data_IF_944784003232
#
_entry.id   IF_944784003232
#
_cell.length_a   1.000
_cell.length_b   1.000
_cell.length_c   1.000
_cell.angle_alpha   90.00
_cell.angle_beta   90.00
_cell.angle_gamma   90.00
#
_symmetry.space_group_name_H-M   'P 1'
#
loop_
_entity.id
_entity.type
_entity.pdbx_description
1 polymer ?
#
# COMPACT_ATOMS: atom_id res chain seq x y z
N UNK A 1 35.43 -2.69 -21.47
CA UNK A 1 34.56 -2.12 -20.70
C UNK A 1 35.11 -1.66 -19.62
N UNK A 2 35.94 -1.16 -19.31
CA UNK A 2 36.60 -0.84 -17.90
C UNK A 2 35.83 -1.16 -16.33
N UNK A 3 35.97 -1.78 -15.65
CA UNK A 3 35.03 -2.17 -14.48
C UNK A 3 35.58 -0.75 -13.67
N UNK A 4 34.45 -0.28 -13.23
CA UNK A 4 34.80 1.12 -11.74
C UNK A 4 35.29 0.05 -10.37
N UNK A 5 36.67 0.13 -10.44
CA UNK A 5 37.01 -0.41 -8.93
C UNK A 5 37.09 0.47 -7.82
N UNK A 6 36.72 0.17 -6.68
CA UNK A 6 36.86 1.29 -5.06
C UNK A 6 38.12 1.04 -4.71
N UNK A 7 38.93 1.95 -4.41
CA UNK A 7 40.22 2.18 -3.66
C UNK A 7 39.98 2.99 -2.83
N UNK A 8 40.88 3.35 -1.50
CA UNK A 8 41.30 3.58 -0.60
C UNK A 8 42.64 5.07 -1.03
N UNK A 9 42.45 6.30 -0.45
CA UNK A 9 42.72 7.25 -0.89
C UNK A 9 43.34 8.28 0.66
N UNK A 10 44.85 8.60 1.07
CA UNK A 10 45.32 8.59 1.84
C UNK A 10 44.53 8.54 3.37
N UNK A 11 45.49 8.86 4.13
CA UNK A 11 45.48 7.85 5.88
C UNK A 11 44.75 7.45 6.26
N UNK A 12 43.56 8.37 6.16
CA UNK A 12 41.40 8.44 6.60
C UNK A 12 41.19 7.16 5.72
N UNK A 13 41.40 6.62 5.03
CA UNK A 13 41.04 5.51 4.09
C UNK A 13 39.59 5.89 3.49
N UNK A 14 39.90 7.10 3.00
CA UNK A 14 38.42 7.51 2.27
C UNK A 14 37.85 6.53 0.71
N UNK A 15 36.79 6.63 0.50
CA UNK A 15 36.77 5.84 -0.66
C UNK A 15 36.67 6.62 -1.63
N UNK A 16 37.08 6.26 -3.11
CA UNK A 16 37.31 6.41 -4.50
C UNK A 16 36.75 5.21 -5.37
N UNK A 17 36.34 6.04 -6.73
CA UNK A 17 36.11 5.59 -7.48
C UNK A 17 37.31 5.63 -8.48
N UNK A 18 37.89 4.14 -9.16
CA UNK A 18 39.03 4.58 -9.83
C UNK A 18 38.69 3.48 -11.22
N UNK A 19 39.10 3.96 -12.40
CA UNK A 19 39.54 3.01 -14.02
C UNK A 19 40.39 1.81 -13.70
N UNK A 20 41.66 2.28 -13.21
CA UNK A 20 42.76 1.63 -13.19
C UNK A 20 43.11 0.84 -11.68
N UNK A 21 42.60 0.76 -10.78
CA UNK A 21 42.76 0.75 -9.79
C UNK A 21 44.03 1.61 -8.91
N UNK A 22 44.43 2.00 -9.50
CA UNK A 22 45.54 2.81 -9.18
C UNK A 22 45.54 4.24 -8.71
N UNK A 23 44.67 5.30 -9.37
CA UNK A 23 43.98 5.86 -9.27
C UNK A 23 42.77 6.68 -9.37
N UNK A 24 42.39 7.13 -8.32
CA UNK A 24 41.00 7.64 -8.14
C UNK A 24 40.66 8.54 -9.34
N UNK A 25 38.83 8.71 -9.54
CA UNK A 25 38.42 9.63 -10.37
C UNK A 25 38.82 11.20 -10.31
N UNK A 26 39.16 11.40 -9.17
CA UNK A 26 39.39 12.61 -9.03
C UNK A 26 41.08 12.62 -9.11
N UNK A 27 41.99 12.01 -9.45
CA UNK A 27 43.23 12.18 -9.58
C UNK A 27 44.40 12.04 -8.52
N UNK A 28 43.39 11.41 -7.39
CA UNK A 28 44.26 10.66 -6.14
C UNK A 28 44.58 9.50 -6.15
N UNK A 29 46.19 9.49 -6.01
CA UNK A 29 46.80 7.69 -5.88
C UNK A 29 45.99 7.01 -4.99
N UNK A 30 46.39 5.92 -5.09
CA UNK A 30 45.33 4.69 -4.00
C UNK A 30 46.72 4.40 -2.84
N UNK A 31 46.23 4.34 -1.89
CA UNK A 31 46.79 3.79 -0.72
C UNK A 31 46.26 2.34 -0.36
N UNK A 32 45.28 1.87 -1.28
CA UNK A 32 44.92 0.43 -1.18
C UNK A 32 43.55 -0.03 -1.75
N UNK A 33 43.66 -1.17 -1.85
CA UNK A 33 42.14 -1.64 -2.76
C UNK A 33 41.44 -2.14 -1.50
N UNK A 34 40.01 -2.29 -1.70
CA UNK A 34 38.94 -2.50 -1.20
C UNK A 34 37.97 -3.61 -1.47
N UNK A 35 38.49 -5.17 -0.61
CA UNK A 35 37.74 -5.97 -1.16
C UNK A 35 36.13 -6.22 -0.55
N UNK A 36 35.84 -5.25 0.70
CA UNK A 36 34.84 -5.33 1.15
C UNK A 36 34.31 -4.15 1.93
N UNK A 37 32.95 -3.53 1.60
CA UNK A 37 32.78 -1.82 1.70
C UNK A 37 31.84 -1.48 2.77
N UNK A 38 31.76 -2.65 3.30
CA UNK A 38 30.79 -2.30 4.75
C UNK A 38 31.30 -1.54 5.17
N UNK A 39 30.70 0.02 5.25
CA UNK A 39 30.57 1.15 6.18
C UNK A 39 31.87 1.70 5.73
N UNK A 40 31.76 2.90 4.87
CA UNK A 40 33.00 3.89 4.85
C UNK A 40 32.40 4.94 4.10
N UNK A 41 32.75 6.38 4.27
CA UNK A 41 32.37 7.28 3.44
C UNK A 41 33.12 7.87 2.13
N UNK A 42 32.22 7.84 1.33
CA UNK A 42 32.74 8.31 -0.31
C UNK A 42 32.98 9.75 -0.34
N UNK A 43 34.04 9.48 -1.39
CA UNK A 43 34.32 10.67 -1.97
C UNK A 43 32.93 11.70 -2.84
N UNK A 44 32.79 13.06 -2.41
CA UNK A 44 31.65 13.46 -3.23
C UNK A 44 32.18 13.83 -4.67
N UNK A 45 33.08 13.86 -4.87
CA UNK A 45 33.91 14.36 -6.38
C UNK A 45 33.92 12.91 -7.36
N UNK A 46 33.97 11.79 -6.37
CA UNK A 46 34.14 10.96 -7.41
C UNK A 46 33.00 10.37 -7.96
N UNK A 47 31.73 10.53 -6.80
CA UNK A 47 30.22 10.34 -7.29
C UNK A 47 29.73 11.68 -8.40
N UNK A 48 30.45 12.25 -8.30
CA UNK A 48 30.11 13.19 -9.56
C UNK A 48 30.41 12.98 -11.01
N UNK A 49 31.62 12.53 -10.76
CA UNK A 49 32.86 11.98 -12.15
C UNK A 49 32.07 11.26 -12.43
N UNK A 50 31.99 10.11 -11.80
CA UNK A 50 31.25 8.40 -12.13
C UNK A 50 30.00 8.97 -13.02
N UNK A 51 29.29 9.92 -12.60
CA UNK A 51 27.96 9.82 -13.05
C UNK A 51 27.97 10.87 -14.09
N UNK A 52 28.89 11.37 -14.04
CA UNK A 52 28.81 11.97 -15.64
C UNK A 52 29.75 11.30 -16.54
N UNK A 53 30.82 10.30 -16.74
CA UNK A 53 30.95 9.20 -17.17
C UNK A 53 29.36 8.00 -17.68
N UNK A 54 28.70 7.82 -16.76
CA UNK A 54 27.84 7.40 -17.51
C UNK A 54 26.71 7.98 -18.45
N UNK A 55 26.50 9.11 -17.98
CA UNK A 55 25.69 9.78 -19.06
C UNK A 55 26.73 10.18 -20.84
N UNK A 56 27.84 10.65 -21.23
CA UNK A 56 28.60 10.27 -22.36
C UNK A 56 28.18 8.99 -22.89
N UNK A 57 28.20 8.12 -22.76
CA UNK A 57 27.87 6.55 -23.38
C UNK A 57 26.47 6.32 -24.02
N UNK A 58 24.99 7.52 -23.91
CA UNK A 58 23.78 6.88 -23.90
C UNK A 58 23.36 8.26 -24.84
N UNK A 59 24.23 8.65 -25.60
CA UNK A 59 23.71 9.76 -26.80
C UNK A 59 24.62 9.05 -27.85
N UNK A 60 23.52 8.08 -28.85
CA UNK A 60 23.68 7.91 -30.04
C UNK A 60 22.58 7.41 -30.65
N UNK A 61 21.96 8.49 -31.44
CA UNK A 61 20.42 7.27 -32.60
C UNK A 61 19.30 7.56 -31.43
N UNK A 62 18.13 7.98 -32.20
CA UNK A 62 16.42 7.97 -32.17
C UNK A 62 15.83 9.48 -32.01
N UNK A 63 15.41 10.11 -32.94
CA UNK A 63 14.35 11.17 -33.31
C UNK A 63 13.32 10.90 -31.59
N UNK A 64 13.19 12.19 -31.05
CA UNK A 64 11.50 11.60 -29.96
C UNK A 64 10.33 11.51 -31.34
N UNK A 65 10.19 10.93 -31.25
CA UNK A 65 8.15 10.69 -31.45
C UNK A 65 7.66 10.64 -30.34
N UNK A 66 7.29 12.12 -30.01
CA UNK A 66 6.13 12.20 -28.50
C UNK A 66 4.89 11.56 -29.15
N UNK A 67 4.86 10.07 -27.98
CA UNK A 67 3.13 9.93 -27.90
C UNK A 67 2.69 10.89 -26.68
N UNK A 68 2.08 11.17 -26.62
CA UNK A 68 0.84 11.81 -25.32
C UNK A 68 0.27 10.71 -24.82
N UNK A 69 0.61 10.93 -23.63
CA UNK A 69 -0.62 10.24 -22.88
C UNK A 69 -1.24 10.77 -21.69
N UNK A 70 -2.20 11.88 -22.07
CA UNK A 70 -3.51 12.28 -21.59
C UNK A 70 -4.03 11.58 -20.91
N UNK A 71 -3.50 11.30 -19.26
CA UNK A 71 -4.71 10.85 -18.32
C UNK A 71 -5.98 12.19 -18.42
N UNK A 72 -7.57 12.01 -18.99
CA UNK A 72 -8.07 12.94 -19.34
C UNK A 72 -9.32 12.68 -17.69
N UNK A 73 -8.68 13.41 -16.65
CA UNK A 73 -9.92 13.58 -15.51
C UNK A 73 -10.05 14.75 -15.60
N UNK A 74 -11.34 15.27 -16.50
CA UNK A 74 -12.44 16.38 -16.11
C UNK A 74 -11.36 17.41 -16.52
N UNK A 75 -10.73 18.20 -17.31
CA UNK A 75 -10.24 19.91 -17.17
C UNK A 75 -11.77 20.68 -17.24
N UNK A 76 -11.70 21.05 -16.32
CA UNK A 76 -13.36 21.97 -16.46
C UNK A 76 -12.51 23.23 -17.80
N UNK A 77 -13.92 23.74 -18.47
CA UNK A 77 -13.39 25.02 -18.91
C UNK A 77 -13.01 26.30 -18.90
N UNK A 78 -12.77 26.11 -16.86
CA UNK A 78 -12.51 27.42 -16.23
C UNK A 78 -10.87 27.41 -15.86
N UNK A 79 -9.84 28.01 -16.45
CA UNK A 79 -8.55 28.16 -15.68
C UNK A 79 -8.51 28.36 -14.60
N UNK A 80 -9.41 28.49 -13.52
CA UNK A 80 -9.58 28.54 -11.88
C UNK A 80 -9.39 27.59 -11.46
N UNK A 81 -10.17 26.21 -11.67
CA UNK A 81 -10.57 25.32 -11.00
C UNK A 81 -9.26 24.42 -11.90
N UNK A 82 -8.93 24.61 -12.93
CA UNK A 82 -7.65 23.82 -13.03
C UNK A 82 -6.48 23.95 -12.26
N UNK A 83 -6.21 25.19 -12.30
CA UNK A 83 -5.32 25.87 -11.01
C UNK A 83 -5.65 25.17 -9.80
N UNK A 84 -6.69 25.13 -9.60
CA UNK A 84 -6.91 24.77 -7.93
C UNK A 84 -7.01 22.86 -7.63
N UNK A 85 -6.70 22.36 -9.44
CA UNK A 85 -6.67 20.69 -9.16
C UNK A 85 -5.26 20.39 -9.22
N UNK A 86 -3.93 21.49 -10.32
CA UNK A 86 -3.07 21.91 -10.30
C UNK A 86 -2.25 21.33 -8.70
N UNK A 87 -3.02 22.88 -7.74
CA UNK A 87 -2.36 22.79 -6.73
C UNK A 87 -2.59 21.23 -5.98
N UNK A 88 -3.84 20.96 -5.75
CA UNK A 88 -4.08 19.84 -5.12
C UNK A 88 -2.88 18.64 -5.23
N UNK A 89 -3.11 18.91 -6.60
CA UNK A 89 -1.80 17.50 -6.89
C UNK A 89 -0.23 18.04 -6.48
N UNK A 90 -0.24 19.17 -6.47
CA UNK A 90 1.46 19.91 -6.42
C UNK A 90 1.63 19.61 -4.49
N UNK A 91 0.16 19.75 -3.92
CA UNK A 91 0.19 19.20 -2.63
C UNK A 91 0.99 17.97 -2.21
N UNK A 92 0.42 16.74 -3.35
CA UNK A 92 1.05 15.74 -2.72
C UNK A 92 2.42 15.33 -3.55
N UNK A 93 3.14 15.82 -4.25
CA UNK A 93 4.28 15.54 -4.48
C UNK A 93 5.63 16.12 -3.83
N UNK A 94 6.86 15.19 -3.45
CA UNK A 94 7.54 15.64 -3.26
C UNK A 94 9.31 16.07 -4.16
N UNK A 95 10.26 16.33 -3.53
CA UNK A 95 11.62 16.54 -3.92
C UNK A 95 12.05 15.26 -4.93
N UNK A 96 11.47 14.23 -4.83
CA UNK A 96 12.03 13.11 -5.86
C UNK A 96 11.31 13.24 -7.48
N UNK A 97 9.86 13.60 -6.59
CA UNK A 97 8.92 13.65 -7.98
C UNK A 97 9.50 15.36 -9.30
N UNK A 98 10.87 16.02 -9.19
CA UNK A 98 10.76 16.65 -10.31
C UNK A 98 10.60 16.66 -11.33
N UNK A 99 10.50 16.07 -11.71
CA UNK A 99 10.01 16.02 -13.63
C UNK A 99 8.08 16.06 -13.12
N UNK A 100 7.20 15.56 -12.68
CA UNK A 100 5.95 15.73 -12.53
C UNK A 100 5.88 17.15 -12.07
N UNK A 101 6.92 17.23 -10.67
CA UNK A 101 6.53 19.28 -10.08
C UNK A 101 6.67 20.17 -11.46
N UNK A 102 7.68 19.61 -12.56
CA UNK A 102 8.06 20.30 -13.27
C UNK A 102 7.22 20.63 -14.53
N UNK A 103 6.12 19.71 -14.61
CA UNK A 103 5.39 19.21 -15.81
C UNK A 103 3.78 20.19 -14.75
N UNK A 104 3.68 19.92 -13.71
CA UNK A 104 2.66 20.64 -13.47
C UNK A 104 2.63 22.21 -13.04
N UNK A 105 3.83 22.68 -13.00
CA UNK A 105 4.44 23.94 -13.02
C UNK A 105 4.22 24.67 -14.38
N UNK A 106 4.38 24.34 -15.19
CA UNK A 106 4.21 24.51 -16.59
C UNK A 106 3.11 24.40 -17.15
N UNK A 107 2.17 23.31 -16.83
CA UNK A 107 0.37 23.56 -16.71
C UNK A 107 -0.10 24.65 -16.09
N UNK A 108 0.51 24.87 -14.89
CA UNK A 108 -0.15 25.94 -14.08
C UNK A 108 0.29 27.33 -15.03
N UNK A 109 1.00 27.67 -15.32
CA UNK A 109 1.84 28.84 -15.83
C UNK A 109 0.61 28.79 -17.42
N UNK A 110 0.34 27.61 -17.89
CA UNK A 110 -0.75 27.97 -19.54
C UNK A 110 -1.58 28.37 -18.67
N UNK A 111 -2.17 27.48 -17.60
CA UNK A 111 -3.63 28.69 -16.96
C UNK A 111 -3.66 29.42 -16.82
N UNK A 112 -2.82 30.23 -15.95
CA UNK A 112 -2.16 31.22 -15.35
C UNK A 112 -2.51 32.38 -16.94
N UNK A 113 -2.22 32.01 -18.05
CA UNK A 113 -1.89 32.58 -19.14
C UNK A 113 -3.69 33.02 -19.94
N UNK A 114 -4.61 31.90 -19.53
CA UNK A 114 -5.75 31.92 -19.61
C UNK A 114 -6.79 32.49 -19.17
N UNK A 115 -6.66 33.51 -17.60
CA UNK A 115 -6.60 34.32 -16.48
C UNK A 115 -6.66 35.80 -17.47
N UNK A 116 -7.74 36.29 -17.58
CA UNK A 116 -7.66 37.87 -18.95
C UNK A 116 -7.13 38.64 -17.66
N UNK A 117 -7.30 38.72 -16.13
CA UNK A 117 -6.89 40.09 -15.48
C UNK A 117 -6.30 39.85 -14.76
N UNK A 118 -4.95 40.64 -14.80
CA UNK A 118 -3.78 40.84 -14.16
C UNK A 118 -3.97 41.03 -12.71
N UNK A 119 -4.78 41.20 -11.95
CA UNK A 119 -5.06 41.19 -10.77
C UNK A 119 -5.62 39.83 -10.07
N UNK A 120 -6.18 39.14 -10.64
CA UNK A 120 -6.24 37.85 -10.69
C UNK A 120 -5.50 36.98 -10.61
N UNK A 121 -4.77 37.22 -11.88
CA UNK A 121 -3.60 36.31 -11.84
C UNK A 121 -2.48 36.11 -10.92
N UNK A 122 -2.24 36.93 -10.40
CA UNK A 122 -1.17 37.72 -9.67
C UNK A 122 -1.69 36.68 -8.03
N UNK A 123 -2.68 36.72 -7.56
CA UNK A 123 -3.08 35.77 -6.31
C UNK A 123 -2.44 34.27 -6.63
N UNK A 124 -2.75 33.61 -8.12
CA UNK A 124 -2.54 32.25 -8.76
C UNK A 124 -0.94 32.08 -8.40
N UNK A 125 -0.52 33.41 -9.14
CA UNK A 125 0.88 33.15 -9.73
C UNK A 125 2.09 32.83 -8.50
N UNK A 126 1.44 33.47 -6.99
CA UNK A 126 2.29 33.54 -5.72
C UNK A 126 2.25 32.23 -5.33
N UNK A 127 0.60 31.72 -5.50
CA UNK A 127 0.59 30.12 -4.88
C UNK A 127 0.99 29.39 -4.69
N UNK A 128 1.23 29.64 -6.70
CA UNK A 128 1.97 28.28 -7.64
C UNK A 128 3.10 28.21 -7.59
N UNK A 129 4.05 29.54 -7.31
CA UNK A 129 5.74 29.56 -6.55
C UNK A 129 5.47 28.89 -5.20
N UNK A 130 4.64 28.97 -4.41
CA UNK A 130 5.08 28.48 -2.97
C UNK A 130 4.30 26.98 -3.38
N UNK A 131 3.58 26.59 -4.01
CA UNK A 131 3.12 25.21 -4.15
C UNK A 131 4.63 24.49 -5.03
N UNK A 132 4.93 24.93 -5.58
CA UNK A 132 6.42 24.58 -6.21
C UNK A 132 7.42 24.86 -5.31
N UNK A 133 7.66 25.60 -4.76
CA UNK A 133 8.64 25.57 -3.32
C UNK A 133 8.16 24.77 -2.54
N UNK A 134 7.70 24.26 -1.77
CA UNK A 134 6.65 23.30 -0.65
C UNK A 134 6.89 21.93 -1.18
N UNK A 135 6.59 21.69 -2.61
CA UNK A 135 6.96 20.13 -3.50
C UNK A 135 8.35 19.95 -3.41
N UNK A 136 8.84 20.88 -3.54
CA UNK A 136 10.67 21.01 -4.07
C UNK A 136 10.82 20.81 -2.71
N UNK A 137 11.14 21.48 -1.77
CA UNK A 137 11.27 21.28 -0.60
C UNK A 137 11.05 20.02 0.44
N UNK A 138 9.73 19.35 0.01
CA UNK A 138 8.90 18.30 0.72
C UNK A 138 9.93 17.27 0.92
N UNK A 139 10.69 16.72 1.78
CA UNK A 139 11.67 15.94 1.93
C UNK A 139 11.27 14.56 0.69
N UNK A 140 11.81 13.72 0.45
CA UNK A 140 11.70 12.91 -1.03
C UNK A 140 11.86 11.58 0.08
N UNK A 141 10.74 11.05 -0.01
CA UNK A 141 10.43 9.40 0.90
C UNK A 141 11.29 9.01 -0.08
N UNK A 142 12.18 9.26 -1.02
CA UNK A 142 13.23 7.94 -1.80
C UNK A 142 14.65 8.74 -1.40
N UNK A 143 15.34 8.42 -0.27
CA UNK A 143 16.75 8.00 -0.48
C UNK A 143 16.68 6.08 0.20
N UNK A 144 16.79 5.02 -0.85
CA UNK A 144 16.66 3.97 -0.44
C UNK A 144 18.11 3.18 -0.36
N UNK A 145 18.76 3.65 0.81
CA UNK A 145 19.55 2.42 0.85
C UNK A 145 19.07 1.56 1.97
N UNK A 146 19.40 0.51 1.43
CA UNK A 146 18.56 -1.17 1.68
C UNK A 146 19.68 -1.63 3.03
N UNK A 147 18.98 -2.35 4.05
CA UNK A 147 20.03 -2.58 4.87
C UNK A 147 19.44 -3.84 4.69
N UNK A 148 19.96 -4.72 4.39
CA UNK A 148 19.83 -6.70 5.00
C UNK A 148 19.94 -6.35 6.93
N UNK A 149 19.08 -6.28 7.72
CA UNK A 149 18.79 -5.73 9.00
C UNK A 149 17.63 -6.52 9.63
N UNK A 150 17.87 -7.18 10.56
CA UNK A 150 17.34 -7.25 11.49
C UNK A 150 16.45 -6.17 12.80
N UNK A 151 17.75 -5.05 12.32
CA UNK A 151 17.44 -3.55 13.35
C UNK A 151 16.74 -2.66 12.81
N UNK A 152 15.43 -2.55 12.66
CA UNK A 152 15.17 -1.03 12.47
C UNK A 152 15.30 0.00 12.33
N UNK A 153 16.50 0.54 13.57
CA UNK A 153 17.00 1.49 13.38
C UNK A 153 18.07 1.82 12.67
N UNK A 154 18.49 0.58 12.10
CA UNK A 154 19.83 0.98 10.98
C UNK A 154 19.25 1.00 9.64
N UNK A 155 18.08 1.27 9.56
CA UNK A 155 17.27 1.93 8.18
C UNK A 155 17.15 3.47 7.80
N UNK A 156 18.13 3.72 7.13
CA UNK A 156 18.02 5.15 6.48
C UNK A 156 16.95 5.96 6.34
N UNK A 157 17.00 7.02 7.40
CA UNK A 157 16.01 8.24 7.74
C UNK A 157 14.69 7.32 8.27
N UNK A 158 14.95 6.20 9.10
CA UNK A 158 14.05 5.63 10.27
C UNK A 158 13.48 6.45 11.00
N UNK A 159 14.19 7.20 11.37
CA UNK A 159 13.20 8.15 12.35
C UNK A 159 12.28 9.15 11.82
N UNK A 160 12.75 9.68 10.67
CA UNK A 160 12.30 10.68 9.86
C UNK A 160 10.74 9.91 9.33
N UNK A 161 10.69 8.60 8.81
CA UNK A 161 9.97 8.17 7.92
C UNK A 161 8.77 7.97 9.17
N UNK A 162 9.12 7.27 10.84
CA UNK A 162 8.34 7.24 11.73
C UNK A 162 7.26 8.24 12.30
N UNK A 163 8.85 9.22 12.37
CA UNK A 163 7.92 10.65 12.71
C UNK A 163 6.97 11.42 11.70
N UNK A 164 7.18 11.46 10.55
CA UNK A 164 6.10 11.86 9.37
C UNK A 164 5.16 11.25 9.32
N UNK A 165 5.19 9.71 9.58
CA UNK A 165 3.76 8.35 9.19
C UNK A 165 3.19 8.92 10.44
N UNK A 166 3.76 9.45 12.04
CA UNK A 166 3.19 9.76 13.08
C UNK A 166 2.51 10.58 13.08
N UNK A 167 2.80 11.79 12.47
CA UNK A 167 2.02 13.14 12.67
C UNK A 167 1.30 13.05 11.74
N UNK A 168 1.61 12.74 10.16
CA UNK A 168 0.31 12.68 9.52
C UNK A 168 -1.10 11.61 9.95
N UNK A 169 -0.95 10.60 11.03
CA UNK A 169 -1.90 10.27 11.52
C UNK A 169 -2.27 11.17 12.70
N UNK A 170 -2.04 11.57 13.43
CA UNK A 170 -2.09 12.34 14.47
C UNK A 170 -3.08 13.42 14.17
N UNK A 171 -2.34 14.86 12.58
CA UNK A 171 -3.02 15.43 12.02
C UNK A 171 -4.58 15.02 11.75
N UNK A 172 -4.31 13.43 10.88
CA UNK A 172 -5.54 12.88 10.14
C UNK A 172 -6.92 12.61 11.17
N UNK A 173 -5.93 12.52 12.41
CA UNK A 173 -7.31 11.53 13.51
C UNK A 173 -7.59 13.08 14.16
N UNK A 174 -6.99 14.29 14.29
CA UNK A 174 -8.13 15.54 14.81
C UNK A 174 -8.12 15.69 13.83
N UNK A 175 -8.03 16.39 12.49
CA UNK A 175 -9.17 17.08 11.53
C UNK A 175 -10.32 16.69 11.14
N UNK A 176 -10.39 15.29 11.62
CA UNK A 176 -11.67 14.32 11.51
C UNK A 176 -11.49 14.21 10.13
N UNK A 177 -10.73 14.38 9.44
CA UNK A 177 -10.15 14.03 7.99
C UNK A 177 -10.99 12.47 7.54
N UNK A 178 -11.30 12.10 6.52
CA UNK A 178 -11.85 10.53 6.11
C UNK A 178 -10.89 9.66 6.63
N UNK A 179 -11.75 8.85 8.11
CA UNK A 179 -10.59 8.04 8.42
C UNK A 179 -9.69 7.19 7.58
N UNK A 180 -10.18 7.18 6.28
CA UNK A 180 -10.09 5.66 5.38
C UNK A 180 -8.23 6.71 4.33
N UNK A 181 -8.31 7.97 4.48
CA UNK A 181 -7.62 8.33 3.35
C UNK A 181 -6.21 8.73 4.75
N UNK A 182 -6.19 9.13 5.79
CA UNK A 182 -5.54 9.32 7.06
C UNK A 182 -5.08 7.38 6.77
N UNK A 183 -5.83 6.71 7.13
CA UNK A 183 -5.55 5.05 6.94
C UNK A 183 -4.74 4.95 5.90
N UNK A 184 -5.16 5.08 4.65
CA UNK A 184 -4.38 4.88 3.11
C UNK A 184 -2.70 5.72 3.61
N UNK A 185 -2.71 6.85 3.67
CA UNK A 185 -1.26 7.45 3.73
C UNK A 185 -0.38 6.90 4.61
N UNK A 186 -0.88 6.73 5.82
CA UNK A 186 -0.12 5.80 7.00
C UNK A 186 0.31 4.27 6.49
N UNK A 187 -0.56 3.91 5.86
CA UNK A 187 -0.52 2.16 5.02
C UNK A 187 0.26 2.30 4.19
N UNK A 188 0.63 3.56 3.01
CA UNK A 188 1.67 3.92 2.03
C UNK A 188 3.34 4.37 2.91
N UNK A 189 3.09 5.01 4.34
CA UNK A 189 4.19 4.80 4.90
C UNK A 189 5.16 3.85 5.43
N UNK A 190 4.33 2.49 5.95
CA UNK A 190 4.50 1.21 6.28
C UNK A 190 4.97 0.66 5.33
N UNK A 191 4.48 0.87 3.90
CA UNK A 191 4.71 -0.04 2.95
C UNK A 191 5.90 0.70 2.46
N UNK A 192 6.01 1.62 2.49
CA UNK A 192 7.60 2.54 1.78
C UNK A 192 8.73 2.12 3.01
N UNK A 193 8.42 1.62 4.58
CA UNK A 193 9.19 1.27 5.32
C UNK A 193 9.80 -0.55 5.38
N UNK A 194 8.52 -0.85 5.03
CA UNK A 194 8.78 -2.30 4.37
C UNK A 194 9.30 -2.59 3.26
N UNK A 195 9.47 -1.75 2.62
CA UNK A 195 9.95 -1.94 1.07
C UNK A 195 11.42 -1.85 1.45
N UNK A 196 12.15 -1.47 2.95
CA UNK A 196 13.89 -0.85 3.13
C UNK A 196 13.87 -2.40 4.13
N UNK A 197 13.26 -2.83 4.76
CA UNK A 197 13.46 -4.20 5.31
C UNK A 197 13.54 -5.16 4.26
N UNK A 198 14.87 -5.81 3.58
CA UNK A 198 15.20 -6.86 2.85
C UNK A 198 15.85 -8.30 3.74
N UNK A 199 14.90 -9.05 3.24
CA UNK A 199 14.90 -10.63 3.48
C UNK A 199 16.45 -10.96 3.51
N UNK A 200 17.22 -12.14 3.50
CA UNK A 200 19.03 -12.52 3.10
C UNK A 200 18.84 -12.62 1.40
N UNK A 201 18.00 -12.76 0.80
CA UNK A 201 17.77 -12.95 -0.42
C UNK A 201 17.73 -11.78 -1.06
N UNK A 202 18.00 -10.52 -0.21
CA UNK A 202 17.57 -9.13 -0.89
C UNK A 202 16.07 -8.80 -1.23
N UNK A 203 14.97 -9.44 -0.96
CA UNK A 203 13.68 -9.47 -1.32
C UNK A 203 12.99 -8.49 -0.35
N UNK A 204 12.72 -7.11 -0.59
CA UNK A 204 11.75 -6.52 0.80
C UNK A 204 10.62 -7.34 0.98
N UNK A 205 10.24 -6.79 2.41
CA UNK A 205 9.33 -7.45 3.50
C UNK A 205 7.89 -6.68 3.41
N UNK A 206 7.57 -7.11 1.43
CA UNK A 206 5.93 -6.50 1.28
C UNK A 206 5.08 -7.15 2.09
N UNK A 207 5.07 -8.05 2.62
CA UNK A 207 3.61 -8.48 3.23
C UNK A 207 3.92 -7.82 4.74
N UNK A 208 4.82 -7.73 5.39
CA UNK A 208 5.25 -7.06 7.00
C UNK A 208 5.06 -8.46 7.81
N UNK A 209 5.97 -9.94 7.12
CA UNK A 209 5.65 -10.64 8.14
C UNK A 209 6.94 -10.64 8.97
N UNK A 210 8.31 -10.17 8.76
CA UNK A 210 9.14 -9.52 9.37
C UNK A 210 8.97 -9.11 10.81
N UNK A 211 9.92 -9.43 11.86
CA UNK A 211 9.44 -8.48 13.65
C UNK A 211 9.67 -6.97 12.66
N UNK A 212 11.01 -6.36 12.09
CA UNK A 212 11.66 -5.44 11.82
C UNK A 212 10.46 -4.91 11.25
N UNK A 213 9.79 -5.27 10.25
CA UNK A 213 8.34 -4.16 9.68
C UNK A 213 7.11 -4.27 10.93
N UNK A 214 7.13 -5.38 11.23
CA UNK A 214 6.40 -5.00 12.56
C UNK A 214 6.62 -4.09 13.56
N UNK A 215 7.80 -4.15 14.19
CA UNK A 215 8.15 -2.90 14.87
C UNK A 215 8.43 -1.14 14.46
N UNK A 216 8.52 -1.58 13.19
CA UNK A 216 8.17 -0.39 12.57
C UNK A 216 7.25 0.50 12.42
N UNK A 217 6.28 -0.59 12.18
CA UNK A 217 4.40 -0.03 12.27
C UNK A 217 4.26 0.11 13.22
N UNK A 218 4.49 -0.75 14.61
CA UNK A 218 4.49 -0.54 15.95
C UNK A 218 4.92 1.02 16.58
N UNK A 219 6.02 1.68 16.04
CA UNK A 219 6.81 2.41 16.24
C UNK A 219 6.14 4.15 15.51
N UNK A 220 5.48 3.72 14.68
CA UNK A 220 4.68 4.64 13.56
C UNK A 220 3.47 4.85 14.20
N UNK A 221 2.69 3.82 15.16
CA UNK A 221 1.26 3.75 16.25
C UNK A 221 1.81 4.42 17.30
N UNK A 222 3.27 4.14 18.08
CA UNK A 222 3.33 4.41 19.40
C UNK A 222 3.52 6.01 19.32
N UNK A 223 4.30 6.35 18.85
CA UNK A 223 4.80 8.14 18.07
C UNK A 223 3.50 8.72 17.80
N UNK A 224 2.50 7.73 16.85
CA UNK A 224 1.53 8.95 16.80
C UNK A 224 0.51 9.35 18.12
N UNK A 225 0.38 8.21 19.19
CA UNK A 225 -0.30 7.94 20.51
C UNK A 225 0.55 9.04 21.09
N UNK A 226 1.51 8.91 21.07
CA UNK A 226 2.68 10.17 22.19
C UNK A 226 2.23 11.51 21.67
N UNK A 227 2.25 12.03 20.30
CA UNK A 227 1.83 12.82 19.64
C UNK A 227 0.55 13.56 19.93
N UNK A 228 -0.02 12.49 19.70
CA UNK A 228 -1.96 13.07 20.45
C UNK A 228 -1.59 13.52 21.85
N UNK A 229 -1.14 12.69 22.40
CA UNK A 229 -1.39 13.10 24.28
C UNK A 229 -0.46 14.52 24.11
N UNK A 230 0.72 14.60 23.52
CA UNK A 230 1.41 15.95 23.53
C UNK A 230 0.50 16.93 23.27
N UNK A 231 -0.40 16.85 22.63
CA UNK A 231 -1.96 17.98 21.83
C UNK A 231 -2.52 17.44 22.94
N UNK A 232 -3.00 16.86 23.26
CA UNK A 232 -4.15 17.11 24.66
C UNK A 232 -5.58 16.24 24.13
N UNK A 233 -5.42 15.76 23.26
CA UNK A 233 -6.52 14.74 22.58
C UNK A 233 -6.46 13.14 23.68
N UNK A 234 -5.94 13.70 24.52
CA UNK A 234 -6.09 12.43 25.82
C UNK A 234 -5.49 12.99 26.83
N UNK A 235 -5.72 12.14 28.45
CA UNK A 235 -5.05 12.82 29.14
C UNK A 235 -3.61 12.05 29.30
N UNK A 236 -3.79 10.94 28.90
CA UNK A 236 -2.55 9.80 28.80
C UNK A 236 -2.31 9.17 27.20
N UNK A 237 -1.02 8.40 27.01
CA UNK A 237 -1.47 7.40 25.94
C UNK A 237 -2.14 6.67 25.98
N UNK A 238 -2.90 5.91 26.84
CA UNK A 238 -3.84 4.77 27.18
C UNK A 238 -5.20 5.83 26.86
N UNK A 239 -5.32 6.96 26.83
CA UNK A 239 -6.49 7.23 26.44
C UNK A 239 -6.59 7.12 24.94
N UNK A 240 -5.78 7.51 24.27
CA UNK A 240 -5.52 7.25 22.63
C UNK A 240 -6.02 5.94 21.99
N UNK A 241 -5.92 4.99 23.16
CA UNK A 241 -5.81 3.52 22.48
C UNK A 241 -6.39 3.14 21.92
N UNK A 242 -7.80 3.56 22.15
CA UNK A 242 -9.27 3.59 21.05
C UNK A 242 -8.95 3.92 19.70
N UNK A 243 -8.50 5.25 19.77
CA UNK A 243 -8.46 6.22 18.45
C UNK A 243 -7.19 5.19 17.60
N UNK A 244 -6.37 4.47 17.74
CA UNK A 244 -4.80 4.35 17.25
C UNK A 244 -5.68 2.56 16.90
N UNK A 245 -5.81 2.10 17.52
CA UNK A 245 -6.71 0.64 17.59
C UNK A 245 -7.50 0.88 16.08
N UNK A 246 -8.58 1.73 16.16
CA UNK A 246 -9.73 2.08 15.45
C UNK A 246 -8.67 2.56 13.98
N UNK A 247 -7.37 2.97 14.07
CA UNK A 247 -6.83 3.28 12.83
C UNK A 247 -5.69 2.25 12.06
N UNK A 248 -5.28 1.14 12.98
CA UNK A 248 -4.96 0.23 12.67
C UNK A 248 -5.83 -0.91 11.60
N UNK A 249 -7.02 -1.00 12.48
CA UNK A 249 -8.14 -1.71 11.88
C UNK A 249 -7.98 -1.11 10.02
N UNK A 250 -8.68 0.09 10.15
CA UNK A 250 -8.62 0.72 8.67
C UNK A 250 -7.11 0.89 8.11
N UNK A 251 -5.84 1.22 8.30
CA UNK A 251 -4.56 0.65 8.00
C UNK A 251 -4.55 -0.66 7.03
N UNK A 252 -5.01 -1.64 8.46
CA UNK A 252 -4.90 -3.04 7.97
C UNK A 252 -5.97 -3.21 6.54
N UNK A 253 -6.91 -2.72 6.23
CA UNK A 253 -7.79 -2.42 5.59
C UNK A 253 -7.14 -1.89 4.33
N UNK A 254 -6.62 -0.97 4.33
CA UNK A 254 -5.90 0.28 3.26
C UNK A 254 -5.03 -0.59 2.32
N UNK A 255 -4.25 -1.54 3.37
CA UNK A 255 -2.82 -2.21 3.06
C UNK A 255 -3.41 -3.17 1.64
N UNK A 256 -4.86 -3.70 1.92
CA UNK A 256 -5.07 -4.75 1.04
C UNK A 256 -5.13 -4.13 -0.28
N UNK A 257 -5.60 -3.00 -0.55
CA UNK A 257 -5.50 -2.26 -1.77
C UNK A 257 -4.20 -1.62 -2.12
N UNK A 258 -3.67 -0.69 -1.49
CA UNK A 258 -2.46 -0.32 -1.02
C UNK A 258 -1.07 -1.43 -1.84
N UNK A 259 -1.15 -2.65 -1.13
CA UNK A 259 -0.21 -3.55 -1.83
C UNK A 259 -0.27 -4.09 -3.56
N UNK A 260 -1.85 -4.49 -3.55
CA UNK A 260 -1.59 -4.75 -5.16
C UNK A 260 -1.28 -3.86 -6.11
N UNK A 261 -1.79 -2.55 -5.72
CA UNK A 261 -1.85 -1.13 -6.92
C UNK A 261 -0.17 -0.97 -6.43
N UNK A 262 0.83 -1.01 -5.83
CA UNK A 262 2.08 -0.79 -5.77
C UNK A 262 2.64 -1.94 -6.75
N UNK A 263 2.49 -3.09 -6.50
CA UNK A 263 2.76 -4.21 -7.46
C UNK A 263 2.45 -4.18 -8.82
N UNK A 264 1.27 -3.38 -9.15
CA UNK A 264 0.97 -3.43 -10.21
C UNK A 264 1.72 -2.07 -11.32
N UNK A 265 1.64 -0.86 -10.31
CA UNK A 265 2.85 0.29 -10.55
C UNK A 265 4.30 -0.14 -10.77
N UNK A 266 4.92 -1.34 -10.46
CA UNK A 266 5.84 -1.82 -11.02
C UNK A 266 6.01 -2.26 -12.69
N UNK A 267 4.83 -2.30 -12.77
CA UNK A 267 4.65 -2.82 -14.82
C UNK A 267 4.90 -1.36 -15.17
N UNK A 268 4.89 -0.08 -14.84
CA UNK A 268 5.24 1.04 -15.20
C UNK A 268 6.43 1.63 -15.12
N UNK A 269 7.43 0.76 -14.25
CA UNK A 269 8.27 1.24 -13.32
C UNK A 269 9.54 0.12 -13.61
N UNK A 270 10.12 -0.35 -14.94
CA UNK A 270 10.94 -1.62 -14.66
C UNK A 270 11.81 -1.11 -14.15
N UNK A 271 12.90 0.24 -13.83
CA UNK A 271 14.00 0.34 -13.51
C UNK A 271 13.67 0.02 -11.64
N UNK A 272 12.54 0.39 -10.89
CA UNK A 272 12.22 0.39 -9.74
C UNK A 272 11.82 -1.03 -9.54
N UNK A 273 11.62 -1.49 -10.18
CA UNK A 273 11.28 -3.37 -10.21
C UNK A 273 12.80 -3.24 -10.04
N UNK A 274 13.32 -3.18 -11.26
CA UNK A 274 15.15 -4.34 -11.13
C UNK A 274 15.26 -3.85 -9.78
N UNK A 275 15.68 -2.62 -9.81
CA UNK A 275 16.27 -2.24 -8.30
C UNK A 275 15.43 -2.51 -7.24
N UNK A 276 14.28 -2.88 -6.67
CA UNK A 276 13.55 -3.46 -5.53
C UNK A 276 13.44 -5.07 -5.28
N UNK A 277 13.44 -5.54 -7.04
CA UNK A 277 13.09 -6.73 -7.04
C UNK A 277 14.76 -7.55 -7.90
N UNK A 278 15.89 -7.55 -7.40
CA UNK A 278 17.09 -7.60 -8.62
C UNK A 278 16.90 -9.31 -8.68
N UNK A 279 16.97 -10.01 -7.97
CA UNK A 279 17.52 -11.77 -8.05
C UNK A 279 15.71 -12.02 -8.85
N UNK A 280 14.82 -11.43 -8.99
CA UNK A 280 13.35 -11.71 -9.69
C UNK A 280 13.38 -10.95 -10.76
N UNK A 281 14.10 -9.57 -11.27
CA UNK A 281 14.17 -9.19 -12.36
C UNK A 281 15.20 -10.62 -13.10
N UNK A 282 15.74 -10.76 -12.58
CA UNK A 282 17.25 -11.08 -13.51
C UNK A 282 16.88 -12.62 -13.83
N UNK A 283 15.85 -12.99 -13.57
CA UNK A 283 15.27 -14.56 -13.75
C UNK A 283 13.48 -14.22 -14.63
N UNK A 284 13.34 -12.69 -14.78
CA UNK A 284 12.19 -12.59 -15.57
C UNK A 284 12.21 -12.87 -17.06
N UNK A 285 11.23 -13.72 -17.52
CA UNK A 285 11.27 -14.44 -18.93
C UNK A 285 10.61 -13.17 -19.87
N UNK A 286 11.13 -12.73 -20.75
CA UNK A 286 10.89 -11.49 -21.80
C UNK A 286 9.39 -12.21 -22.33
N UNK A 287 8.46 -11.11 -22.00
CA UNK A 287 7.18 -10.37 -21.96
C UNK A 287 6.10 -10.96 -20.69
N UNK A 288 6.61 -11.40 -19.43
CA UNK A 288 6.42 -11.58 -18.57
C UNK A 288 6.26 -9.64 -17.47
N UNK A 289 4.66 -9.83 -17.09
CA UNK A 289 5.05 -8.66 -16.33
C UNK A 289 5.64 -8.54 -14.65
N UNK A 290 6.42 -7.43 -14.69
CA UNK A 290 6.45 -7.11 -13.29
C UNK A 290 5.85 -7.92 -11.77
N UNK A 291 4.41 -7.15 -12.07
CA UNK A 291 3.72 -7.29 -10.74
C UNK A 291 3.16 -8.73 -11.13
N UNK A 292 3.32 -9.81 -12.18
CA UNK A 292 2.74 -11.00 -12.01
C UNK A 292 4.06 -11.83 -10.98
N UNK A 293 4.60 -11.76 -11.64
CA UNK A 293 6.18 -12.36 -10.98
C UNK A 293 6.24 -11.97 -9.06
N UNK A 294 5.56 -10.89 -9.16
CA UNK A 294 5.58 -10.65 -7.64
C UNK A 294 4.46 -10.68 -6.99
N UNK A 295 3.46 -10.83 -7.31
CA UNK A 295 1.90 -11.48 -6.97
C UNK A 295 2.53 -12.85 -6.82
N UNK A 296 2.88 -13.32 -7.86
CA UNK A 296 2.93 -14.73 -7.53
C UNK A 296 4.09 -14.83 -6.74
N UNK A 297 5.07 -14.56 -6.38
CA UNK A 297 6.21 -14.79 -5.06
C UNK A 297 5.95 -14.65 -3.96
N UNK A 298 4.97 -13.48 -3.61
CA UNK A 298 4.31 -13.44 -2.72
C UNK A 298 3.15 -13.63 -1.71
N UNK A 299 2.37 -14.32 -3.24
CA UNK A 299 1.14 -14.87 -2.93
C UNK A 299 -0.36 -13.91 -2.60
N UNK A 300 0.37 -12.76 -2.88
CA UNK A 300 -0.49 -11.87 -2.80
C UNK A 300 -1.90 -11.06 -3.41
N UNK A 301 -3.22 -11.23 -3.49
CA UNK A 301 -4.27 -11.29 -3.78
C UNK A 301 -4.02 -10.11 -5.30
N UNK A 302 -4.19 -10.50 -6.48
CA UNK A 302 -4.00 -9.48 -7.41
C UNK A 302 -5.25 -8.20 -7.26
N UNK A 303 -5.96 -8.23 -6.50
CA UNK A 303 -7.52 -7.74 -6.22
C UNK A 303 -7.23 -7.26 -4.75
N UNK A 304 -7.52 -5.92 -4.82
CA UNK A 304 -7.71 -5.38 -3.39
C UNK A 304 -9.50 -5.88 -2.57
N UNK A 305 -9.16 -6.25 -1.51
CA UNK A 305 -10.55 -6.53 -1.01
C UNK A 305 -11.92 -5.71 -1.23
N UNK A 306 -11.97 -4.67 -1.63
CA UNK A 306 -12.92 -3.34 -2.23
C UNK A 306 -12.94 -3.83 -3.69
N UNK A 307 -12.18 -4.44 -4.27
CA UNK A 307 -11.96 -4.78 -6.20
C UNK A 307 -13.12 -6.43 -5.98
N UNK A 308 -12.96 -7.08 -4.90
CA UNK A 308 -13.05 -8.39 -4.60
C UNK A 308 -14.70 -8.33 -4.50
N UNK A 309 -14.89 -7.46 -3.90
CA UNK A 309 -16.32 -7.30 -3.41
C UNK A 309 -16.96 -6.94 -4.35
N UNK A 310 -16.68 -5.66 -4.71
CA UNK A 310 -17.32 -5.10 -6.21
C UNK A 310 -17.43 -6.36 -6.94
N UNK A 311 -16.51 -7.29 -7.42
CA UNK A 311 -16.49 -8.47 -8.79
C UNK A 311 -17.67 -9.51 -8.11
N UNK A 312 -17.66 -9.64 -6.49
CA UNK A 312 -18.92 -10.30 -5.70
C UNK A 312 -20.07 -10.17 -6.61
N UNK A 313 -20.02 -8.88 -6.44
CA UNK A 313 -21.16 -8.24 -6.21
C UNK A 313 -21.95 -8.13 -7.58
N UNK A 314 -20.80 -7.86 -8.58
CA UNK A 314 -21.55 -8.05 -10.31
C UNK A 314 -21.60 -9.72 -10.44
N UNK A 315 -21.07 -10.66 -10.17
CA UNK A 315 -21.34 -11.74 -10.17
C UNK A 315 -22.50 -12.35 -9.98
N UNK A 316 -22.73 -12.22 -8.73
CA UNK A 316 -24.31 -12.06 -8.03
C UNK A 316 -25.72 -11.15 -8.87
N UNK A 317 -25.04 -10.11 -9.41
CA UNK A 317 -26.44 -9.35 -10.20
C UNK A 317 -26.66 -10.08 -11.75
N UNK A 318 -25.35 -10.60 -11.85
CA UNK A 318 -24.93 -11.38 -13.61
C UNK A 318 -25.53 -12.72 -12.82
N UNK A 319 -25.51 -13.26 -11.66
CA UNK A 319 -26.32 -14.47 -11.92
C UNK A 319 -28.00 -14.85 -11.69
N UNK A 320 -28.06 -13.23 -10.48
CA UNK A 320 -29.57 -13.15 -10.71
C UNK A 320 -30.31 -12.31 -11.82
N UNK A 321 -29.48 -11.71 -12.57
CA UNK A 321 -29.92 -11.47 -14.31
C UNK A 321 -30.22 -12.61 -14.77
N UNK A 322 -29.75 -13.47 -14.76
CA UNK A 322 -29.47 -15.16 -15.70
C UNK A 322 -30.50 -16.16 -15.30
N UNK A 323 -31.08 -15.87 -14.40
CA UNK A 323 -31.93 -17.04 -13.56
C UNK A 323 -33.44 -16.36 -13.62
N UNK A 324 -33.76 -15.91 -14.34
CA UNK A 324 -35.27 -15.28 -15.05
C UNK A 324 -35.87 -16.80 -16.02
N UNK A 325 -35.21 -17.91 -15.81
CA UNK A 325 -36.07 -19.04 -15.88
C UNK A 325 -36.34 -19.60 -15.26
N UNK A 326 -37.67 -19.05 -14.27
CA UNK A 326 -37.91 -19.88 -13.47
C UNK A 326 -37.40 -20.57 -11.91
N UNK A 327 -36.91 -19.63 -10.68
CA UNK A 327 -37.19 -19.85 -9.29
C UNK A 327 -37.37 -19.04 -8.42
N UNK A 328 -37.58 -18.76 -7.59
CA UNK A 328 -38.00 -17.76 -6.62
C UNK A 328 -37.19 -18.04 -5.72
N UNK A 329 -36.05 -17.22 -5.57
CA UNK A 329 -35.02 -17.01 -4.79
C UNK A 329 -35.59 -15.68 -4.16
N UNK A 330 -36.27 -15.78 -2.83
CA UNK A 330 -36.61 -14.45 -1.75
C UNK A 330 -34.92 -13.63 -1.55
N UNK A 331 -35.20 -12.51 -2.10
CA UNK A 331 -33.96 -11.49 -1.41
C UNK A 331 -34.81 -11.07 0.10
N UNK A 332 -33.90 -11.47 1.04
CA UNK A 332 -34.03 -10.61 2.11
C UNK A 332 -32.57 -9.79 1.94
N UNK A 333 -33.13 -8.37 1.90
CA UNK A 333 -32.56 -6.89 2.42
C UNK A 333 -32.75 -6.86 3.94
N UNK A 334 -31.46 -6.57 4.30
CA UNK A 334 -31.38 -5.58 5.69
C UNK A 334 -32.32 -4.60 5.49
N UNK A 335 -33.60 -4.81 6.23
CA UNK A 335 -34.42 -3.76 6.60
C UNK A 335 -34.83 -3.78 8.08
N UNK A 336 -34.48 -3.45 8.67
CA UNK A 336 -34.63 -3.20 10.48
C UNK A 336 -36.72 -2.33 9.91
N UNK A 337 -37.59 -3.37 10.02
CA UNK A 337 -38.77 -2.85 9.97
C UNK A 337 -39.68 -3.66 10.91
N UNK A 338 -39.94 -3.61 12.02
CA UNK A 338 -40.57 -3.99 13.05
C UNK A 338 -42.30 -4.00 12.26
N UNK A 339 -42.57 -4.84 11.80
CA UNK A 339 -43.89 -5.46 11.28
C UNK A 339 -44.80 -6.44 11.32
N UNK A 340 -45.22 -6.82 12.01
CA UNK A 340 -46.40 -8.21 12.11
C UNK A 340 -47.10 -8.19 11.29
N UNK A 341 -47.49 -9.25 10.01
CA UNK A 341 -48.65 -9.37 9.26
C UNK A 341 -47.75 -10.76 8.77
N UNK A 342 -48.35 -11.84 9.59
CA UNK A 342 -48.58 -13.31 8.99
C UNK A 342 -49.00 -13.90 7.71
N UNK A 343 -48.46 -14.28 6.73
CA UNK A 343 -48.97 -14.45 5.55
C UNK A 343 -48.45 -16.44 6.38
N UNK A 344 -49.29 -17.49 5.47
CA UNK A 344 -49.09 -18.70 5.90
C UNK A 344 -47.90 -19.44 5.54
N UNK A 345 -47.19 -19.50 6.41
CA UNK A 345 -45.82 -20.29 6.02
C UNK A 345 -45.59 -21.31 5.31
N UNK A 346 -45.34 -21.01 3.85
CA UNK A 346 -45.40 -22.88 3.32
C UNK A 346 -44.40 -23.91 4.12
N UNK A 347 -44.96 -25.07 3.97
CA UNK A 347 -44.03 -25.71 5.23
C UNK A 347 -42.64 -25.83 4.58
N UNK A 348 -42.02 -25.73 5.84
CA UNK A 348 -39.90 -25.64 5.34
C UNK A 348 -40.01 -26.66 5.09
N UNK A 349 -39.16 -27.37 3.65
CA UNK A 349 -38.82 -28.39 3.54
C UNK A 349 -37.70 -28.75 4.83
N UNK A 350 -37.52 -30.09 4.76
CA UNK A 350 -36.34 -30.93 5.46
C UNK A 350 -34.72 -30.35 5.00
N UNK A 351 -34.42 -30.20 3.83
CA UNK A 351 -33.16 -29.66 3.07
C UNK A 351 -33.32 -28.08 2.94
N UNK A 352 -34.32 -27.19 3.60
CA UNK A 352 -34.16 -25.45 3.61
C UNK A 352 -34.07 -26.21 5.40
N UNK A 353 -34.37 -26.75 5.96
CA UNK A 353 -33.77 -26.66 7.24
C UNK A 353 -32.44 -27.40 7.80
N UNK A 354 -32.21 -28.37 7.33
CA UNK A 354 -30.68 -28.46 7.20
C UNK A 354 -29.59 -27.56 6.16
N UNK A 355 -29.93 -26.84 5.46
CA UNK A 355 -29.31 -25.69 5.00
C UNK A 355 -29.08 -24.69 6.04
N UNK A 356 -30.22 -24.00 6.45
CA UNK A 356 -30.01 -23.22 7.80
C UNK A 356 -29.60 -23.32 9.43
N UNK A 357 -28.96 -25.12 9.84
CA UNK A 357 -28.61 -24.81 10.61
C UNK A 357 -26.83 -25.32 10.22
N UNK A 358 -26.52 -25.76 8.59
CA UNK A 358 -25.39 -25.57 8.14
C UNK A 358 -24.54 -23.75 8.48
N UNK A 359 -26.00 -22.84 7.89
CA UNK A 359 -25.59 -21.82 8.09
C UNK A 359 -25.23 -21.07 9.55
N UNK A 360 -25.97 -21.42 10.03
CA UNK A 360 -25.89 -20.77 11.62
C UNK A 360 -24.30 -21.72 12.00
N UNK A 361 -24.20 -23.15 11.70
CA UNK A 361 -23.17 -23.73 12.13
C UNK A 361 -21.97 -22.74 12.00
N UNK A 362 -21.84 -22.83 10.42
CA UNK A 362 -20.73 -21.73 9.68
C UNK A 362 -20.66 -20.32 10.50
N UNK A 363 -21.89 -19.42 10.84
CA UNK A 363 -21.58 -18.32 11.31
C UNK A 363 -20.96 -18.38 13.03
N UNK A 364 -21.21 -19.62 13.55
CA UNK A 364 -20.72 -19.48 14.87
C UNK A 364 -18.97 -20.39 15.54
N UNK A 365 -18.80 -20.70 13.94
CA UNK A 365 -17.55 -21.95 13.47
C UNK A 365 -16.62 -20.22 13.40
N UNK A 366 -17.11 -19.13 12.54
CA UNK A 366 -16.44 -17.88 12.15
C UNK A 366 -16.18 -16.87 13.02
N UNK A 367 -17.36 -17.10 13.75
CA UNK A 367 -17.32 -16.15 15.53
C UNK A 367 -16.17 -16.85 16.15
N UNK A 368 -16.42 -18.02 16.71
CA UNK A 368 -15.11 -18.84 17.20
C UNK A 368 -13.59 -18.02 16.83
N UNK A 369 -13.53 -18.33 15.24
CA UNK A 369 -12.44 -18.29 14.75
C UNK A 369 -11.59 -16.71 14.42
N UNK A 370 -12.60 -15.66 14.76
CA UNK A 370 -12.96 -14.38 14.76
C UNK A 370 -12.37 -13.30 15.90
N UNK A 371 -13.23 -14.48 16.85
CA UNK A 371 -13.02 -13.87 18.39
C UNK A 371 -11.42 -14.58 19.46
N UNK A 372 -10.97 -15.39 18.39
CA UNK A 372 -10.23 -16.29 19.54
C UNK A 372 -9.23 -15.92 20.86
N UNK A 373 -8.84 -14.24 20.82
CA UNK A 373 -7.83 -13.65 21.33
C UNK A 373 -8.45 -13.19 22.69
N UNK A 374 -9.53 -12.74 22.82
CA UNK A 374 -10.98 -12.36 23.41
C UNK A 374 -11.96 -13.27 24.21
N UNK A 375 -12.43 -14.53 23.94
CA UNK A 375 -13.23 -14.91 24.15
C UNK A 375 -12.77 -15.59 25.74
N UNK A 376 -13.86 -15.71 26.89
CA UNK A 376 -13.84 -15.62 28.24
C UNK A 376 -14.22 -17.46 27.81
N UNK A 377 -13.75 -18.08 29.09
CA UNK A 377 -14.03 -19.67 28.96
C UNK A 377 -15.53 -19.90 28.86
N UNK A 378 -16.04 -18.77 29.80
CA UNK A 378 -17.75 -19.03 29.63
C UNK A 378 -18.39 -19.15 28.10
N UNK A 379 -17.96 -18.31 27.57
CA UNK A 379 -18.49 -17.67 26.56
C UNK A 379 -18.35 -19.01 25.16
N UNK A 380 -16.87 -19.62 25.40
CA UNK A 380 -16.59 -20.45 24.61
C UNK A 380 -17.21 -21.47 25.04
N UNK A 381 -17.89 -21.86 26.06
CA UNK A 381 -18.43 -23.34 26.38
C UNK A 381 -19.79 -23.27 26.13
N UNK A 382 -20.41 -21.98 26.04
CA UNK A 382 -21.90 -21.44 25.80
C UNK A 382 -21.51 -21.70 24.36
N UNK A 383 -20.96 -20.93 23.55
CA UNK A 383 -20.78 -21.58 22.15
C UNK A 383 -20.61 -23.08 21.65
N UNK A 384 -19.78 -23.85 22.17
CA UNK A 384 -19.80 -24.99 22.10
C UNK A 384 -20.87 -25.86 22.29
N UNK A 385 -21.61 -25.38 23.35
CA UNK A 385 -23.16 -26.45 23.95
C UNK A 385 -24.12 -25.91 22.62
N UNK A 386 -24.05 -24.67 22.00
CA UNK A 386 -25.01 -24.42 21.29
C UNK A 386 -24.95 -25.21 19.98
N UNK A 387 -23.40 -25.33 19.41
CA UNK A 387 -22.69 -26.18 18.38
C UNK A 387 -22.97 -27.68 18.47
N UNK A 388 -22.96 -27.95 19.61
CA UNK A 388 -23.08 -29.35 19.93
C UNK A 388 -24.58 -29.92 19.97
N UNK A 389 -25.05 -28.67 19.88
CA UNK A 389 -27.01 -28.80 19.79
C UNK A 389 -27.84 -28.61 18.87
N UNK A 390 -26.95 -27.92 17.45
CA UNK A 390 -26.98 -27.61 16.53
C UNK A 390 -26.71 -29.14 15.42
N UNK A 391 -25.64 -29.70 16.16
CA UNK A 391 -24.71 -31.01 15.04
C UNK A 391 -26.12 -31.90 16.01
N UNK A 392 -26.52 -32.04 16.96
CA UNK A 392 -27.63 -33.16 17.39
C UNK A 392 -28.92 -32.95 16.46
N UNK A 393 -29.20 -32.22 16.18
CA UNK A 393 -30.64 -31.47 15.21
C UNK A 393 -30.65 -32.24 13.33
N UNK A 394 -29.19 -32.17 13.70
CA UNK A 394 -28.17 -32.61 12.18
C UNK A 394 -28.72 -34.23 11.53
N UNK A 395 -28.30 -34.95 12.65
CA UNK A 395 -28.29 -36.37 12.78
C UNK A 395 -30.12 -36.52 12.44
N UNK A 396 -31.08 -36.23 13.22
CA UNK A 396 -32.10 -36.92 12.33
C UNK A 396 -32.79 -36.57 11.38
N UNK A 397 -32.03 -35.32 10.85
CA UNK A 397 -32.69 -34.74 9.24
C UNK A 397 -32.24 -35.57 8.53
N UNK A 398 -30.77 -35.46 8.30
CA UNK A 398 -30.05 -36.43 8.12
C UNK A 398 -30.63 -37.67 7.41
N UNK A 399 -30.65 -38.12 8.31
CA UNK A 399 -31.21 -39.79 8.49
C UNK A 399 -32.74 -39.70 7.55
N UNK A 400 -33.81 -38.50 7.62
CA UNK A 400 -34.97 -38.82 7.21
C UNK A 400 -34.60 -38.27 5.77
N UNK A 401 -33.56 -37.61 5.10
CA UNK A 401 -33.14 -37.33 3.91
C UNK A 401 -33.13 -38.78 2.86
N UNK A 402 -32.19 -39.14 3.90
CA UNK A 402 -31.72 -40.36 3.15
C UNK A 402 -33.05 -41.54 2.94
N UNK A 403 -33.73 -41.95 3.98
CA UNK A 403 -34.77 -42.48 3.95
C UNK A 403 -35.48 -42.48 2.29
N UNK A 404 -35.81 -40.75 2.71
CA UNK A 404 -37.00 -39.89 1.48
C UNK A 404 -36.15 -40.54 -0.23
N UNK A 405 -34.64 -40.38 0.22
CA UNK A 405 -33.97 -40.52 -1.00
C UNK A 405 -34.19 -42.54 -1.39
N UNK A 406 -34.10 -43.57 -0.06
CA UNK A 406 -34.41 -44.85 -0.63
C UNK A 406 -35.65 -45.50 -1.01
N UNK A 407 -36.54 -44.81 -0.37
CA UNK A 407 -37.98 -44.74 -0.77
C UNK A 407 -38.78 -44.22 -2.22
N UNK A 408 -37.83 -43.00 -2.74
CA UNK A 408 -37.98 -42.83 -4.33
C UNK A 408 -36.92 -43.58 -4.95
N UNK A 409 -36.00 -44.66 -4.93
CA UNK A 409 -35.39 -45.40 -5.48
C UNK A 409 -35.99 -46.62 -5.65
N UNK A 410 -37.25 -47.06 -4.76
CA UNK A 410 -38.02 -48.34 -5.07
C UNK A 410 -39.07 -47.84 -5.33
#
# INVERSE_FOLDING_TARGET
MSEIQLIRVGKAGTVHASIDGETSLCGKPASGKITNPAAVIGCKACDKAAKAATIENTENKGEPTVTENTNTETATDDPKANLETIFAELEKLNKGDAEKIGALVAQGKTELQNIKSAAQRAPFSMRLKEAEAKAKERPSNSVVLRAATEDITTIDGYEEIVNNAAARAADGIKAEVSAQETARTVAEAILDGRLRVVNKQGLPDIDGKRQASKDLASNIYTRTAEMLAEQGYGSSVADADELIKNLQDKVQYQMTAVIPAFIRSLDNSPKEFAELFPTVAAKLDEGTNPSDAIFDLYGVNRLSKAELAAERRRKAKELASGENVGGTVSTEGDSEGSGESAAPAAAETEAQKLARIFERANKMVTKMKTETDDINAEDALKLHGELMKLLGDVQPLALALVKRFNSAAN
#
